data_IF_078332083136
#
_entry.id   IF_078332083136
#
_cell.length_a   1.000
_cell.length_b   1.000
_cell.length_c   1.000
_cell.angle_alpha   90.00
_cell.angle_beta   90.00
_cell.angle_gamma   90.00
#
_symmetry.space_group_name_H-M   'P 1'
#
loop_
_entity.id
_entity.type
_entity.pdbx_description
1 polymer ?
#
# COMPACT_ATOMS: atom_id res chain seq x y z
N UNK A 1 2.38 26.24 16.84
CA UNK A 1 2.49 25.48 17.63
C UNK A 1 3.61 25.03 17.91
N UNK A 2 4.88 24.52 17.06
CA UNK A 2 6.11 24.25 17.23
C UNK A 2 6.50 24.72 18.33
N UNK A 3 6.70 27.01 18.09
CA UNK A 3 7.64 27.15 18.71
C UNK A 3 7.18 27.00 20.38
N UNK A 4 5.79 27.17 20.51
CA UNK A 4 5.51 26.72 22.11
C UNK A 4 5.74 25.69 22.48
N UNK A 5 5.99 23.96 21.62
CA UNK A 5 6.40 23.06 22.07
C UNK A 5 8.07 22.90 22.78
N UNK A 6 8.67 23.90 22.62
CA UNK A 6 10.18 24.37 22.61
C UNK A 6 10.03 24.69 23.92
N UNK A 7 9.81 25.59 24.14
CA UNK A 7 8.83 26.31 25.35
C UNK A 7 8.50 25.62 26.84
N UNK A 8 7.61 24.66 25.96
CA UNK A 8 7.46 23.25 27.14
C UNK A 8 5.83 24.14 27.46
N UNK A 9 5.06 25.07 26.42
CA UNK A 9 3.90 25.82 26.81
C UNK A 9 2.80 25.25 26.11
N UNK A 10 2.70 23.38 26.59
CA UNK A 10 1.52 22.86 26.03
C UNK A 10 0.18 23.61 26.06
N UNK A 11 -0.46 24.46 26.62
CA UNK A 11 -1.20 24.41 27.12
C UNK A 11 -1.61 25.88 26.05
N UNK A 12 -0.61 26.73 25.81
CA UNK A 12 -0.66 27.61 24.98
C UNK A 12 -1.00 27.23 23.56
N UNK A 13 -0.27 25.67 23.06
CA UNK A 13 0.24 25.13 21.82
C UNK A 13 -1.73 24.65 21.54
N UNK A 14 -2.01 24.14 22.69
CA UNK A 14 -3.73 23.69 22.42
C UNK A 14 -4.43 24.69 21.90
N UNK A 15 -4.27 26.14 22.41
CA UNK A 15 -5.32 27.49 22.26
C UNK A 15 -5.20 27.63 21.04
N UNK A 16 -3.76 27.30 20.37
CA UNK A 16 -3.31 27.84 19.24
C UNK A 16 -3.88 27.04 17.96
N UNK A 17 -4.34 25.55 18.45
CA UNK A 17 -4.66 24.38 17.44
C UNK A 17 -6.17 24.85 17.26
N UNK A 18 -6.41 25.01 18.57
CA UNK A 18 -8.85 25.52 18.03
C UNK A 18 -8.42 26.96 17.90
N UNK A 19 -7.78 28.10 17.89
CA UNK A 19 -7.85 29.12 17.50
C UNK A 19 -7.63 28.93 15.66
N UNK A 20 -6.64 28.38 15.41
CA UNK A 20 -6.31 27.87 14.21
C UNK A 20 -7.58 26.98 13.39
N UNK A 21 -8.42 26.44 14.22
CA UNK A 21 -9.73 25.59 13.61
C UNK A 21 -10.69 26.10 13.21
N UNK A 22 -10.76 27.60 14.16
CA UNK A 22 -11.68 28.30 14.53
C UNK A 22 -11.53 29.30 13.20
N UNK A 23 -10.57 29.75 12.74
CA UNK A 23 -9.63 31.07 12.14
C UNK A 23 -9.60 30.37 10.30
N UNK A 24 -9.41 29.29 10.02
CA UNK A 24 -8.79 28.52 8.74
C UNK A 24 -10.39 28.42 8.07
N UNK A 25 -10.32 29.07 7.24
CA UNK A 25 -11.56 28.80 6.52
C UNK A 25 -12.25 27.44 5.98
N UNK A 26 -13.69 26.87 6.51
CA UNK A 26 -14.41 25.39 6.28
C UNK A 26 -13.87 24.56 5.27
N UNK A 27 -13.52 25.23 4.04
CA UNK A 27 -13.53 24.65 2.33
C UNK A 27 -12.17 24.15 2.47
N UNK A 28 -10.98 24.61 3.29
CA UNK A 28 -9.52 24.29 3.24
C UNK A 28 -9.94 22.84 4.59
N UNK A 29 -10.17 22.44 3.72
CA UNK A 29 -10.40 20.63 4.38
C UNK A 29 -8.42 19.90 4.87
N UNK A 30 -8.08 20.52 3.93
CA UNK A 30 -6.69 19.75 3.95
C UNK A 30 -5.41 20.52 5.09
N UNK A 31 -6.18 22.02 5.32
CA UNK A 31 -5.28 22.69 5.73
C UNK A 31 -5.82 22.67 7.40
N UNK A 32 -7.18 22.37 7.66
CA UNK A 32 -7.87 21.77 9.11
C UNK A 32 -7.32 20.59 9.33
N UNK A 33 -7.25 19.48 8.35
CA UNK A 33 -6.64 18.02 8.54
C UNK A 33 -5.46 18.11 8.97
N UNK A 34 -4.52 19.10 8.45
CA UNK A 34 -3.01 19.15 9.56
C UNK A 34 -3.14 20.24 10.61
N UNK A 35 -3.60 20.74 10.88
CA UNK A 35 -3.65 21.44 12.69
C UNK A 35 -4.21 20.57 13.54
N UNK A 36 -5.47 19.47 12.71
CA UNK A 36 -6.05 18.08 13.42
C UNK A 36 -4.73 17.35 13.88
N UNK A 37 -3.68 16.94 12.76
CA UNK A 37 -2.92 15.99 12.83
C UNK A 37 -1.70 16.44 13.50
N UNK A 38 -1.69 17.65 13.79
CA UNK A 38 -0.40 18.48 14.65
C UNK A 38 -1.13 18.41 15.93
N UNK A 39 -2.61 18.55 16.36
CA UNK A 39 -2.95 18.42 17.74
C UNK A 39 -3.04 17.16 18.12
N UNK A 40 -2.97 16.10 17.91
CA UNK A 40 -3.08 14.69 17.97
C UNK A 40 -1.77 14.09 18.60
N UNK A 41 -0.33 14.80 17.20
CA UNK A 41 0.47 14.50 17.94
C UNK A 41 0.98 15.01 19.34
N UNK A 42 0.83 16.48 19.40
CA UNK A 42 0.88 17.07 20.76
C UNK A 42 0.39 16.80 21.62
N UNK A 43 -0.69 15.68 21.85
CA UNK A 43 -1.54 14.82 23.09
C UNK A 43 -0.74 13.21 23.28
N UNK A 44 -0.18 12.96 21.74
CA UNK A 44 0.08 11.71 21.98
C UNK A 44 1.48 11.99 22.50
N UNK A 45 1.98 12.60 22.10
CA UNK A 45 3.73 12.97 22.73
C UNK A 45 3.80 13.53 24.55
N UNK A 46 2.53 14.76 24.41
CA UNK A 46 2.68 15.66 25.82
C UNK A 46 1.45 15.06 26.70
N UNK A 47 0.94 14.62 26.05
CA UNK A 47 -0.78 14.61 26.85
C UNK A 47 -1.06 13.44 27.40
N UNK A 48 -2.10 13.22 27.43
CA UNK A 48 -2.59 12.28 28.61
C UNK A 48 -3.57 11.05 27.42
N UNK A 49 -3.80 9.90 28.12
CA UNK A 49 -4.83 9.15 27.38
C UNK A 49 -6.29 9.42 27.10
N UNK A 50 -6.29 10.25 28.23
CA UNK A 50 -7.81 10.87 28.12
C UNK A 50 -7.92 12.54 27.35
N UNK A 51 -6.79 13.15 27.32
CA UNK A 51 -6.81 14.48 26.54
C UNK A 51 -6.65 14.22 24.75
N UNK A 52 -6.14 12.97 24.46
CA UNK A 52 -5.58 12.44 23.55
C UNK A 52 -7.19 12.29 23.04
N UNK A 53 -8.02 10.98 23.79
CA UNK A 53 -9.20 10.46 23.20
C UNK A 53 -10.05 11.86 23.16
N UNK A 54 -10.30 12.53 23.95
CA UNK A 54 -10.94 13.92 23.63
C UNK A 54 -10.58 14.64 22.47
N UNK A 55 -9.24 14.90 22.43
CA UNK A 55 -9.11 15.49 20.98
C UNK A 55 -9.89 14.81 20.03
N UNK A 56 -9.23 13.31 19.65
CA UNK A 56 -9.68 12.16 18.58
C UNK A 56 -11.09 12.20 18.55
N UNK A 57 -11.89 12.59 19.37
CA UNK A 57 -13.32 12.53 19.06
C UNK A 57 -13.98 14.13 18.72
N UNK A 58 -13.45 14.91 19.32
CA UNK A 58 -13.75 15.98 18.30
C UNK A 58 -13.45 15.93 16.82
N UNK A 59 -11.92 15.73 16.49
CA UNK A 59 -11.16 15.56 14.88
C UNK A 59 -12.36 14.21 14.88
N UNK A 60 -13.24 13.15 14.53
CA UNK A 60 -13.64 12.27 14.35
C UNK A 60 -14.42 13.14 13.66
N UNK A 61 -15.87 14.09 15.00
CA UNK A 61 -16.68 14.90 14.53
C UNK A 61 -17.03 16.10 13.17
N UNK A 62 -15.27 16.46 13.44
CA UNK A 62 -15.22 17.84 12.18
C UNK A 62 -14.69 17.38 11.07
N UNK A 63 -14.13 16.36 10.70
CA UNK A 63 -13.34 15.51 9.20
C UNK A 63 -13.97 13.92 9.29
N UNK A 64 -13.68 13.32 8.01
CA UNK A 64 -13.85 12.00 7.66
C UNK A 64 -13.59 11.16 8.67
N UNK A 65 -14.04 10.29 9.02
CA UNK A 65 -13.88 9.09 10.46
C UNK A 65 -12.55 8.39 9.71
N UNK A 66 -12.66 8.04 8.90
CA UNK A 66 -11.32 6.90 8.34
C UNK A 66 -10.43 7.51 8.15
N UNK A 67 -10.49 9.02 7.88
CA UNK A 67 -8.80 9.63 7.45
C UNK A 67 -8.11 9.71 8.90
N UNK A 68 -8.77 9.88 9.37
CA UNK A 68 -8.43 10.87 10.95
C UNK A 68 -8.30 9.21 11.90
N UNK A 69 -8.93 8.43 11.86
CA UNK A 69 -8.51 7.14 12.25
C UNK A 69 -7.35 6.53 11.84
N UNK A 70 -7.20 6.84 10.36
CA UNK A 70 -5.85 6.10 9.90
C UNK A 70 -4.50 7.14 10.13
N UNK A 71 -5.18 8.31 10.54
CA UNK A 71 -3.60 9.34 10.72
C UNK A 71 -3.60 9.04 12.43
N UNK A 72 -4.29 8.91 13.30
CA UNK A 72 -4.01 8.09 14.73
C UNK A 72 -2.88 7.09 14.70
N UNK A 73 -3.57 6.08 13.96
CA UNK A 73 -2.40 5.15 13.63
C UNK A 73 -1.43 4.84 13.11
N UNK A 74 -1.41 5.98 12.45
CA UNK A 74 0.02 6.39 12.16
C UNK A 74 1.19 6.68 13.04
N UNK A 75 0.34 7.79 13.36
CA UNK A 75 1.16 8.66 14.83
C UNK A 75 1.60 6.91 15.90
N UNK A 76 0.58 6.63 16.77
CA UNK A 76 1.14 5.44 17.41
C UNK A 76 2.14 4.40 16.59
N UNK A 77 1.80 4.20 15.43
CA UNK A 77 3.45 3.35 14.66
C UNK A 77 4.76 4.47 15.05
N UNK A 78 4.47 5.59 14.78
CA UNK A 78 5.47 6.63 15.10
C UNK A 78 6.31 6.90 16.56
N UNK A 79 5.35 6.62 16.91
CA UNK A 79 5.48 6.58 19.05
C UNK A 79 5.96 5.38 19.18
N UNK A 80 6.02 3.75 18.80
CA UNK A 80 6.01 2.60 18.79
C UNK A 80 4.80 2.08 20.07
N UNK A 81 3.81 2.99 19.87
CA UNK A 81 2.64 2.69 20.61
C UNK A 81 2.17 1.28 19.84
N UNK A 82 2.58 0.09 19.36
CA UNK A 82 1.88 -0.75 18.48
C UNK A 82 0.74 -1.38 18.96
N UNK A 83 0.66 -1.49 20.65
CA UNK A 83 -0.57 -2.64 21.33
C UNK A 83 -1.68 -1.55 20.78
N UNK A 84 -1.64 -0.38 20.88
CA UNK A 84 -2.81 0.88 20.65
C UNK A 84 -3.27 0.77 18.96
N UNK A 85 -1.94 0.78 18.33
CA UNK A 85 -1.81 0.98 16.80
C UNK A 85 -3.02 -0.47 16.40
N UNK A 86 -2.63 -1.81 16.89
CA UNK A 86 -2.98 -2.88 16.27
C UNK A 86 -4.48 -3.26 16.78
N UNK A 87 -5.44 -1.89 17.96
CA UNK A 87 -6.16 -2.27 18.77
C UNK A 87 -7.51 -1.06 17.97
N UNK A 88 -7.26 -0.37 17.51
CA UNK A 88 -7.31 0.98 16.49
C UNK A 88 -7.70 0.34 14.95
N UNK A 89 -6.67 -0.35 14.59
CA UNK A 89 -6.50 -1.45 13.24
C UNK A 89 -7.95 -2.39 13.37
N UNK A 90 -8.09 -3.00 14.25
CA UNK A 90 -9.12 -3.72 14.40
C UNK A 90 -10.53 -3.17 14.82
N UNK A 91 -10.45 -2.65 15.33
CA UNK A 91 -11.75 -1.38 15.31
C UNK A 91 -12.13 -1.07 13.76
N UNK A 92 -10.94 -0.83 13.19
CA UNK A 92 -11.46 0.15 11.80
C UNK A 92 -11.98 -1.14 11.21
N UNK A 93 -11.39 -2.00 10.93
CA UNK A 93 -11.61 -3.37 10.03
C UNK A 93 -12.93 -3.72 10.38
N UNK A 94 -13.87 -3.26 11.78
CA UNK A 94 -15.22 -3.87 11.99
C UNK A 94 -16.32 -2.15 11.39
N UNK A 95 -15.60 -1.70 11.70
CA UNK A 95 -16.22 0.03 11.07
C UNK A 95 -16.11 0.32 9.66
N UNK A 96 -15.45 0.24 9.16
CA UNK A 96 -14.98 0.05 7.81
C UNK A 96 -14.32 -1.12 6.98
N UNK A 97 -15.47 -1.95 6.70
CA UNK A 97 -15.26 -3.58 6.28
C UNK A 97 -15.55 -3.30 5.24
N UNK A 98 -15.88 -2.70 4.52
CA UNK A 98 -16.04 -2.54 3.13
C UNK A 98 -15.05 -1.69 2.32
N UNK A 99 -14.04 -1.45 3.22
CA UNK A 99 -12.46 -0.41 2.82
C UNK A 99 -11.57 -1.14 2.33
N UNK A 100 -10.92 -1.67 1.38
CA UNK A 100 -10.05 -2.10 1.00
C UNK A 100 -8.39 -1.52 1.48
N UNK A 101 -8.44 -0.05 1.23
CA UNK A 101 -7.43 0.91 2.22
C UNK A 101 -7.37 0.51 3.50
N UNK A 102 -8.46 0.15 4.34
CA UNK A 102 -8.16 -0.37 5.98
C UNK A 102 -7.28 -1.70 5.84
N UNK A 103 -7.85 -2.33 4.93
CA UNK A 103 -7.82 -4.24 4.72
C UNK A 103 -5.89 -3.92 4.80
N UNK A 104 -5.65 -3.19 3.74
CA UNK A 104 -4.40 -3.50 2.99
C UNK A 104 -3.37 -2.36 3.99
N UNK A 105 -3.79 -1.54 4.69
CA UNK A 105 -2.71 -0.95 5.55
C UNK A 105 -2.87 -1.60 6.91
N UNK A 106 -3.85 -2.50 7.21
CA UNK A 106 -3.61 -3.44 8.38
C UNK A 106 -2.80 -4.65 8.11
N UNK A 107 -2.63 -5.23 7.29
CA UNK A 107 -1.93 -6.46 6.91
C UNK A 107 -0.23 -5.28 6.20
N UNK A 108 -0.48 -4.54 6.15
CA UNK A 108 1.11 -3.51 5.53
C UNK A 108 2.02 -3.58 7.45
N UNK A 109 0.93 -3.04 7.94
CA UNK A 109 1.55 -3.31 9.53
C UNK A 109 1.88 -4.88 10.15
N UNK A 110 1.41 -5.66 9.53
CA UNK A 110 1.78 -6.89 10.31
C UNK A 110 2.67 -7.45 9.80
N UNK A 111 2.90 -7.10 7.99
CA UNK A 111 4.31 -7.38 7.43
C UNK A 111 4.97 -6.58 7.88
N UNK A 112 5.09 -5.60 8.56
CA UNK A 112 6.28 -4.50 8.82
C UNK A 112 6.97 -4.76 9.90
N UNK A 113 5.77 -5.34 10.79
CA UNK A 113 6.43 -5.72 12.47
C UNK A 113 6.78 -7.41 12.39
N UNK A 114 7.20 -7.95 11.34
CA UNK A 114 7.26 -9.46 11.60
C UNK A 114 5.99 -10.55 11.48
N UNK A 115 4.89 -9.96 11.91
CA UNK A 115 3.84 -10.65 12.15
C UNK A 115 3.33 -11.70 10.90
N UNK A 116 4.08 -12.38 9.83
CA UNK A 116 3.99 -12.68 8.40
C UNK A 116 2.39 -13.84 8.86
N UNK A 117 2.35 -14.25 9.86
CA UNK A 117 0.83 -15.41 9.50
C UNK A 117 -0.20 -14.21 10.19
N UNK A 118 0.07 -13.55 10.37
CA UNK A 118 -1.20 -12.65 11.01
C UNK A 118 -1.81 -11.87 9.46
N UNK A 119 -1.05 -11.50 8.89
CA UNK A 119 -1.33 -10.25 7.30
C UNK A 119 -1.93 -11.72 6.69
N UNK A 120 -1.69 -12.85 6.80
CA UNK A 120 -1.81 -13.95 5.93
C UNK A 120 -3.03 -14.13 6.11
N UNK A 121 -3.88 -14.13 7.64
CA UNK A 121 -5.26 -14.41 8.17
C UNK A 121 -5.88 -13.18 7.68
N UNK A 122 -5.05 -12.17 7.80
CA UNK A 122 -6.24 -11.02 7.62
C UNK A 122 -6.39 -10.54 5.87
N UNK A 123 -5.53 -11.69 5.22
CA UNK A 123 -6.30 -11.72 3.44
C UNK A 123 -7.28 -12.03 3.54
N UNK A 124 -7.23 -13.36 3.93
CA UNK A 124 -8.56 -14.12 3.83
C UNK A 124 -10.10 -13.42 4.46
N UNK A 125 -9.84 -13.03 5.74
CA UNK A 125 -10.67 -12.25 6.29
C UNK A 125 -11.21 -11.15 5.54
N UNK A 126 -10.40 -10.41 5.27
CA UNK A 126 -10.64 -9.10 4.51
C UNK A 126 -11.63 -9.70 3.03
N UNK A 127 -11.21 -10.62 2.04
CA UNK A 127 -12.12 -11.33 1.05
C UNK A 127 -13.60 -11.39 1.28
N UNK A 128 -13.94 -12.20 2.63
CA UNK A 128 -15.07 -12.56 2.95
C UNK A 128 -15.62 -11.21 3.15
N UNK A 129 -15.23 -10.35 4.16
CA UNK A 129 -16.07 -8.49 3.77
C UNK A 129 -16.03 -7.42 2.82
N UNK A 130 -15.75 -7.91 1.69
CA UNK A 130 -15.16 -7.34 1.11
C UNK A 130 -16.10 -7.46 -0.61
N UNK A 131 -16.52 -6.49 -1.17
CA UNK A 131 -17.33 -6.80 -2.31
C UNK A 131 -15.92 -7.79 -3.48
N UNK A 132 -17.17 -8.68 -4.31
CA UNK A 132 -15.55 -9.24 -5.05
C UNK A 132 -14.87 -8.10 -6.09
N UNK A 133 -15.56 -6.85 -6.94
CA UNK A 133 -14.97 -5.94 -7.39
C UNK A 133 -13.83 -5.71 -6.83
N UNK A 134 -13.50 -5.62 -5.49
CA UNK A 134 -12.29 -4.91 -4.92
C UNK A 134 -11.31 -6.08 -4.54
N UNK A 135 -11.76 -7.57 -4.80
CA UNK A 135 -10.64 -8.73 -4.20
C UNK A 135 -9.23 -8.24 -5.02
N UNK A 136 -9.47 -8.43 -6.36
CA UNK A 136 -8.36 -8.21 -7.05
C UNK A 136 -7.12 -7.54 -7.04
N UNK A 137 -7.94 -6.22 -6.57
CA UNK A 137 -7.48 -5.34 -6.40
C UNK A 137 -6.63 -5.63 -4.97
N UNK A 138 -7.35 -5.98 -3.88
CA UNK A 138 -6.60 -6.45 -2.30
C UNK A 138 -5.57 -7.60 -2.46
N UNK A 139 -5.77 -8.06 -3.14
CA UNK A 139 -4.79 -9.86 -3.58
C UNK A 139 -3.13 -9.23 -3.96
N UNK A 140 -3.81 -8.59 -5.31
CA UNK A 140 -2.26 -8.09 -5.74
C UNK A 140 -1.37 -7.02 -4.82
N UNK A 141 -2.41 -5.96 -4.18
CA UNK A 141 -1.50 -5.55 -3.34
C UNK A 141 -1.15 -6.28 -1.96
N UNK A 142 -2.00 -7.19 -1.36
CA UNK A 142 -0.92 -8.13 -0.62
C UNK A 142 0.15 -9.00 -1.07
N UNK A 143 -0.10 -9.47 -2.31
CA UNK A 143 1.29 -10.08 -3.24
C UNK A 143 2.49 -8.93 -3.20
N UNK A 144 2.06 -7.59 -3.47
CA UNK A 144 2.56 -6.09 -4.00
C UNK A 144 3.98 -6.63 -2.26
N UNK A 145 2.75 -6.54 -1.26
CA UNK A 145 3.85 -6.24 0.21
C UNK A 145 4.33 -7.26 0.29
N UNK A 146 3.98 -8.54 0.28
CA UNK A 146 5.09 -10.23 0.36
C UNK A 146 6.08 -10.00 -0.36
N UNK A 147 6.27 -9.52 -1.53
CA UNK A 147 7.46 -9.58 -2.25
C UNK A 147 8.85 -8.07 -1.28
N UNK A 148 7.59 -7.18 -0.54
CA UNK A 148 8.91 -6.44 0.00
C UNK A 148 8.89 -6.64 1.67
N UNK A 149 8.41 -7.19 1.93
CA UNK A 149 8.35 -6.87 3.50
C UNK A 149 8.14 -8.70 3.96
N UNK A 150 7.68 -9.34 3.15
CA UNK A 150 7.62 -11.16 3.29
C UNK A 150 8.55 -11.72 2.55
N UNK A 151 7.84 -12.80 1.96
CA UNK A 151 8.35 -13.84 1.41
C UNK A 151 8.03 -13.76 0.05
N UNK A 152 9.39 -13.28 -0.94
CA UNK A 152 8.76 -13.54 -2.04
C UNK A 152 8.27 -14.51 -3.07
N UNK A 153 8.44 -15.89 -2.22
CA UNK A 153 7.16 -16.78 -2.93
C UNK A 153 6.34 -17.23 -2.67
N UNK A 154 5.83 -16.30 -2.02
CA UNK A 154 4.33 -15.79 -1.20
C UNK A 154 3.80 -15.51 -2.40
N UNK A 155 4.36 -13.82 -2.42
CA UNK A 155 3.84 -13.14 -3.64
C UNK A 155 3.56 -13.75 -4.47
N UNK A 156 4.99 -14.63 -5.28
CA UNK A 156 4.66 -15.14 -6.24
C UNK A 156 3.53 -16.08 -6.35
N UNK A 157 3.27 -17.28 -5.62
CA UNK A 157 2.18 -18.08 -5.05
C UNK A 157 1.03 -17.01 -5.57
N UNK A 158 1.03 -15.92 -4.98
CA UNK A 158 -0.59 -15.25 -5.21
C UNK A 158 -0.60 -14.75 -6.54
N UNK A 159 0.48 -14.26 -7.39
CA UNK A 159 0.15 -13.85 -8.45
C UNK A 159 -0.24 -14.64 -9.13
N UNK A 160 0.55 -16.24 -9.21
CA UNK A 160 0.13 -17.43 -9.93
C UNK A 160 -1.43 -17.76 -9.56
N UNK A 161 -2.08 -17.84 -8.79
CA UNK A 161 -3.36 -17.64 -8.35
C UNK A 161 -4.25 -17.01 -9.20
N UNK A 162 -3.69 -15.32 -9.31
CA UNK A 162 -4.29 -14.19 -10.19
C UNK A 162 -4.15 -14.66 -11.40
N UNK A 163 -3.17 -15.44 -12.02
CA UNK A 163 -2.91 -15.27 -13.53
C UNK A 163 -3.76 -16.47 -13.89
N UNK A 164 -3.55 -17.41 -13.31
CA UNK A 164 -4.64 -18.66 -13.52
C UNK A 164 -6.06 -17.91 -13.50
N UNK A 165 -6.46 -17.15 -13.00
CA UNK A 165 -7.80 -16.96 -13.18
C UNK A 165 -8.11 -15.72 -14.14
N UNK A 166 -7.13 -14.86 -14.57
CA UNK A 166 -7.43 -13.90 -15.00
C UNK A 166 -6.11 -13.65 -16.23
N UNK A 167 -5.76 -14.73 -16.99
CA UNK A 167 -4.67 -14.92 -17.99
C UNK A 167 -4.36 -13.52 -18.80
N UNK A 168 -5.78 -13.06 -19.16
CA UNK A 168 -5.38 -12.10 -20.03
C UNK A 168 -5.53 -10.70 -19.75
N UNK A 169 -5.16 -10.31 -18.19
CA UNK A 169 -5.25 -8.85 -17.60
C UNK A 169 -4.13 -8.46 -17.72
N UNK A 170 -3.13 -7.76 -18.54
CA UNK A 170 -1.83 -6.85 -18.77
C UNK A 170 -1.33 -6.45 -17.55
N UNK A 171 -2.60 -6.06 -17.01
CA UNK A 171 -2.45 -4.61 -15.99
C UNK A 171 -2.02 -5.70 -15.20
N UNK A 172 -1.86 -6.89 -14.45
CA UNK A 172 -1.89 -7.37 -12.89
C UNK A 172 -0.46 -8.45 -13.66
N UNK A 173 -0.15 -8.54 -14.74
CA UNK A 173 0.84 -9.08 -15.30
C UNK A 173 2.25 -8.12 -15.18
N UNK A 174 1.59 -7.01 -15.24
CA UNK A 174 2.79 -5.53 -15.57
C UNK A 174 2.95 -5.61 -14.13
N UNK A 175 2.45 -5.65 -13.37
CA UNK A 175 3.45 -5.75 -11.72
C UNK A 175 3.35 -6.80 -11.42
N UNK A 176 3.06 -8.38 -11.84
CA UNK A 176 4.41 -9.28 -11.20
C UNK A 176 5.75 -9.16 -11.75
N UNK A 177 5.81 -8.72 -12.89
CA UNK A 177 6.98 -8.49 -13.81
C UNK A 177 7.54 -7.14 -12.89
N UNK A 178 7.39 -6.38 -12.21
CA UNK A 178 7.75 -5.18 -12.11
C UNK A 178 8.48 -5.55 -10.55
N UNK A 179 7.47 -6.78 -9.97
CA UNK A 179 8.11 -7.28 -8.61
C UNK A 179 9.04 -8.04 -8.54
N UNK A 180 9.19 -9.09 -9.99
CA UNK A 180 9.90 -9.71 -10.01
C UNK A 180 11.62 -9.31 -10.50
N UNK A 181 11.32 -8.13 -11.72
CA UNK A 181 12.51 -7.28 -11.49
C UNK A 181 13.32 -6.91 -10.38
N UNK A 182 12.16 -6.74 -8.78
CA UNK A 182 13.23 -6.12 -7.84
C UNK A 182 13.28 -6.91 -7.19
N UNK A 183 12.88 -8.16 -7.03
CA UNK A 183 13.83 -8.99 -6.31
C UNK A 183 15.15 -9.66 -6.87
N UNK A 184 15.46 -9.42 -7.96
CA UNK A 184 16.31 -9.82 -8.86
C UNK A 184 16.76 -11.22 -9.20
N UNK A 185 15.88 -11.70 -9.34
CA UNK A 185 15.98 -13.15 -10.05
C UNK A 185 15.93 -13.32 -11.09
N UNK A 186 17.26 -13.43 -11.63
CA UNK A 186 16.98 -13.42 -13.07
C UNK A 186 16.38 -14.48 -14.09
N UNK A 187 16.95 -15.98 -13.81
CA UNK A 187 16.44 -17.05 -13.97
C UNK A 187 15.08 -16.68 -13.97
N UNK A 188 14.12 -16.46 -12.65
CA UNK A 188 12.86 -16.45 -12.56
C UNK A 188 12.01 -15.79 -13.78
N UNK A 189 12.80 -14.19 -13.71
CA UNK A 189 12.62 -13.16 -14.59
C UNK A 189 11.93 -13.39 -16.01
N UNK A 190 13.47 -14.01 -16.90
CA UNK A 190 13.28 -14.34 -17.80
C UNK A 190 12.01 -15.49 -18.18
N UNK A 191 12.09 -16.66 -17.59
CA UNK A 191 10.80 -17.42 -17.72
C UNK A 191 9.86 -16.97 -17.47
N UNK A 192 9.49 -15.91 -16.72
CA UNK A 192 8.00 -15.47 -16.61
C UNK A 192 8.20 -14.58 -17.87
N UNK A 193 8.60 -13.49 -18.48
CA UNK A 193 8.63 -12.81 -19.78
C UNK A 193 8.41 -13.94 -20.74
N UNK A 194 9.08 -15.08 -20.43
CA UNK A 194 8.67 -15.76 -22.13
C UNK A 194 7.41 -16.88 -21.78
N UNK A 195 7.01 -16.89 -20.57
CA UNK A 195 5.15 -17.27 -20.69
C UNK A 195 4.45 -16.02 -20.55
N UNK A 196 4.81 -14.76 -20.55
CA UNK A 196 3.56 -13.60 -20.60
C UNK A 196 3.70 -13.49 -22.18
N UNK A 197 5.06 -13.67 -23.07
CA UNK A 197 5.42 -13.86 -24.62
C UNK A 197 4.40 -14.98 -25.24
N UNK A 198 4.32 -16.51 -24.73
CA UNK A 198 3.48 -17.37 -25.20
C UNK A 198 1.88 -16.90 -25.12
N UNK A 199 1.64 -16.07 -24.07
CA UNK A 199 0.48 -15.50 -24.07
C UNK A 199 -0.21 -14.76 -25.38
N UNK A 200 -1.95 -14.79 -26.22
CA UNK A 200 -2.22 -14.34 -26.84
C UNK A 200 -2.18 -12.94 -26.58
N UNK A 201 -1.72 -12.01 -26.75
CA UNK A 201 -2.05 -10.63 -26.55
C UNK A 201 -2.16 -9.93 -28.21
N UNK A 202 -2.78 -8.86 -27.79
CA UNK A 202 -2.94 -7.87 -28.93
C UNK A 202 -1.32 -7.19 -29.20
N UNK A 203 -1.52 -6.90 -30.52
CA UNK A 203 -0.01 -6.20 -31.26
C UNK A 203 1.03 -4.87 -30.64
N UNK A 204 -0.48 -4.11 -29.70
CA UNK A 204 0.47 -3.13 -28.77
C UNK A 204 0.78 -3.36 -27.22
N UNK A 205 -0.16 -4.46 -26.83
CA UNK A 205 -0.22 -4.95 -25.06
C UNK A 205 2.07 -5.73 -26.05
N UNK A 206 1.41 -6.50 -26.91
CA UNK A 206 2.89 -7.33 -26.71
C UNK A 206 4.46 -6.40 -27.41
N UNK A 207 3.88 -5.59 -28.17
CA UNK A 207 5.18 -4.44 -28.40
C UNK A 207 5.55 -3.63 -27.17
N UNK A 208 4.88 -3.33 -26.11
CA UNK A 208 4.82 -2.87 -24.66
C UNK A 208 5.71 -3.86 -23.58
N UNK A 209 5.20 -5.23 -23.81
CA UNK A 209 5.74 -6.63 -23.42
C UNK A 209 7.56 -6.73 -23.60
N UNK A 210 7.65 -6.51 -24.51
CA UNK A 210 8.87 -6.57 -25.59
C UNK A 210 9.57 -5.50 -25.15
N UNK A 211 9.14 -4.25 -25.25
CA UNK A 211 10.10 -3.48 -25.01
C UNK A 211 10.49 -3.68 -23.06
N UNK A 212 9.61 -3.64 -22.69
CA UNK A 212 9.86 -3.69 -20.63
C UNK A 212 11.15 -4.74 -20.83
N UNK A 213 10.83 -6.35 -21.95
CA UNK A 213 12.01 -6.91 -21.42
C UNK A 213 13.33 -6.72 -22.07
N UNK A 214 13.33 -6.06 -23.35
CA UNK A 214 14.42 -5.22 -23.54
C UNK A 214 15.01 -4.63 -23.11
N UNK A 215 14.75 -3.95 -21.88
CA UNK A 215 15.21 -2.58 -21.12
C UNK A 215 15.34 -3.21 -19.99
N UNK A 216 14.98 -4.28 -19.51
CA UNK A 216 15.49 -5.09 -18.63
C UNK A 216 16.56 -5.95 -18.76
N UNK A 217 16.54 -6.18 -20.00
CA UNK A 217 17.58 -7.37 -20.49
C UNK A 217 19.13 -6.12 -20.71
N UNK A 218 19.02 -5.21 -21.12
CA UNK A 218 19.70 -3.90 -20.88
C UNK A 218 20.23 -3.60 -20.04
N UNK A 219 19.27 -3.51 -18.40
CA UNK A 219 20.25 -3.36 -17.31
C UNK A 219 20.88 -4.41 -16.63
N UNK A 220 20.79 -5.63 -17.06
CA UNK A 220 21.43 -6.30 -16.91
C UNK A 220 22.77 -6.38 -17.11
N UNK A 221 22.70 -5.88 -18.71
CA UNK A 221 24.00 -6.22 -19.52
C UNK A 221 23.97 -7.80 -20.32
N UNK A 222 23.34 -8.01 -20.47
CA UNK A 222 22.68 -9.61 -20.97
C UNK A 222 23.45 -9.73 -22.73
N UNK A 223 23.61 -9.50 -23.78
CA UNK A 223 24.07 -9.17 -24.82
C UNK A 223 23.12 -10.73 -25.62
N UNK A 224 23.26 -11.66 -24.82
CA UNK A 224 22.46 -12.83 -25.51
C UNK A 224 21.07 -13.06 -25.68
N UNK A 225 20.65 -12.45 -24.19
CA UNK A 225 19.38 -12.09 -23.49
C UNK A 225 18.42 -10.68 -24.34
N UNK A 226 19.45 -10.07 -25.00
CA UNK A 226 18.87 -8.62 -25.96
C UNK A 226 18.43 -9.71 -27.40
N UNK A 227 19.54 -10.31 -27.49
CA UNK A 227 19.18 -11.29 -29.19
C UNK A 227 18.23 -12.03 -29.34
N UNK A 228 18.12 -12.35 -28.57
CA UNK A 228 16.71 -13.70 -28.08
C UNK A 228 15.47 -12.55 -27.79
N UNK A 229 15.53 -11.37 -27.08
CA UNK A 229 14.29 -10.96 -26.99
C UNK A 229 14.35 -9.96 -28.28
N UNK A 230 15.11 -9.86 -29.52
CA UNK A 230 14.77 -9.28 -30.92
C UNK A 230 14.39 -10.27 -31.56
N UNK A 231 14.90 -11.49 -31.20
CA UNK A 231 14.84 -12.56 -32.42
C UNK A 231 12.90 -13.13 -31.89
N UNK A 232 12.77 -13.10 -30.63
CA UNK A 232 11.24 -13.62 -30.11
C UNK A 232 10.09 -12.38 -30.67
N UNK A 233 10.38 -11.38 -30.69
CA UNK A 233 9.52 -10.38 -31.31
C UNK A 233 9.83 -9.85 -32.93
N UNK A 234 10.79 -10.46 -33.40
CA UNK A 234 10.76 -10.76 -34.67
C UNK A 234 9.77 -11.72 -35.32
N UNK A 235 9.90 -12.82 -34.81
CA UNK A 235 9.12 -14.14 -35.23
C UNK A 235 7.85 -13.89 -34.69
N UNK A 236 7.27 -13.09 -33.45
CA UNK A 236 5.70 -12.47 -33.29
C UNK A 236 5.26 -11.54 -34.71
N UNK A 237 6.02 -10.50 -34.93
CA UNK A 237 5.39 -10.17 -36.11
C UNK A 237 5.83 -10.66 -37.21
N UNK A 238 6.24 -11.91 -37.52
CA UNK A 238 6.17 -12.57 -38.99
C UNK A 238 4.80 -13.37 -38.65
N UNK A 239 4.38 -13.78 -36.99
CA UNK A 239 3.35 -14.83 -36.90
C UNK A 239 2.00 -14.24 -37.09
N UNK A 240 2.30 -12.80 -36.99
CA UNK A 240 1.02 -11.96 -36.68
C UNK A 240 0.15 -11.64 -38.07
#
# INVERSE_FOLDING_TARGET
MAFQLQMSEIERAREIAERALKTIHFREGQERANVWLAWLNLENKYGTAESLDATFQKALQANDPKHITLQLVNIYEQSGKLELAETLYKTMTKKFSTSAKVWTRFGLYYLQHGNIDASRQLLQRSLLSLPKRKHIKVISRFAQMEFKHGEPERGRTIFEGIMSNYPKRLDLWSVYLDMEIRTKDEAITRRLFQRVISLKFSSKKMKFLFKKWLQWEQSIGSEEGEAEVKRQALAYVQSA
#
